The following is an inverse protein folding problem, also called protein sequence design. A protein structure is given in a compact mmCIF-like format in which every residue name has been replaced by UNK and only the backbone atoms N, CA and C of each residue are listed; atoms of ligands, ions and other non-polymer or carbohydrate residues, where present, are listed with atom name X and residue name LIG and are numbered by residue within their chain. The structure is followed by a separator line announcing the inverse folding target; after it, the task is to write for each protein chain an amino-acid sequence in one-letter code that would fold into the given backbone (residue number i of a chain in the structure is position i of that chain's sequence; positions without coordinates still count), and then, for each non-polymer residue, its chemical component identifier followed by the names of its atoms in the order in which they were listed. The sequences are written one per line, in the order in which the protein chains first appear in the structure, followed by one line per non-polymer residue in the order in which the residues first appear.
data_IF_467061309710
#
_entry.id   IF_467061309710
#
_cell.length_a   1.000
_cell.length_b   1.000
_cell.length_c   1.000
_cell.angle_alpha   90.00
_cell.angle_beta   90.00
_cell.angle_gamma   90.00
#
_symmetry.space_group_name_H-M   'P 1'
#
loop_
_entity.id
_entity.type
_entity.pdbx_description
1 polymer ?
#
# COMPACT_ATOMS: atom_id res chain seq x y z
N UNK A 1 -7.27 21.75 18.99
CA UNK A 1 -7.64 20.20 18.62
C UNK A 1 -8.19 19.88 17.03
N UNK A 2 -7.46 19.55 16.08
CA UNK A 2 -7.91 19.25 14.54
C UNK A 2 -8.65 18.14 15.13
N UNK A 3 -10.18 17.90 14.79
CA UNK A 3 -10.93 16.75 14.85
C UNK A 3 -9.93 15.47 14.64
N UNK A 4 -10.15 14.73 15.09
CA UNK A 4 -9.04 12.76 15.08
C UNK A 4 -9.97 12.57 13.50
N UNK A 5 -10.07 13.36 12.38
CA UNK A 5 -10.51 12.77 11.54
C UNK A 5 -9.91 12.05 10.29
N UNK A 6 -9.31 11.13 10.95
CA UNK A 6 -8.54 10.04 10.25
C UNK A 6 -9.82 9.04 9.73
N UNK A 7 -9.81 8.09 8.98
CA UNK A 7 -10.66 7.44 8.48
C UNK A 7 -11.23 6.40 9.09
N UNK A 8 -12.66 5.79 9.32
CA UNK A 8 -12.83 4.96 10.37
C UNK A 8 -11.90 3.72 10.77
N UNK A 9 -11.63 3.37 9.71
CA UNK A 9 -10.53 1.83 9.69
C UNK A 9 -9.08 2.44 10.18
N UNK A 10 -8.89 3.59 9.56
CA UNK A 10 -7.57 4.10 10.07
C UNK A 10 -7.45 4.23 11.28
N UNK A 11 -8.04 4.73 12.57
CA UNK A 11 -8.45 4.84 13.59
C UNK A 11 -8.94 3.69 14.46
N UNK A 12 -9.62 2.72 13.79
CA UNK A 12 -10.43 1.74 14.60
C UNK A 12 -9.32 0.26 14.43
N UNK A 13 -8.81 0.00 13.27
CA UNK A 13 -8.13 -0.85 12.58
C UNK A 13 -6.49 -0.62 12.76
N UNK A 14 -6.39 0.16 12.23
CA UNK A 14 -4.67 0.71 11.58
C UNK A 14 -4.00 1.10 12.65
N UNK A 15 -4.18 2.38 13.35
CA UNK A 15 -3.71 2.24 14.46
C UNK A 15 -3.04 1.49 15.79
N UNK A 16 -4.01 0.42 15.66
CA UNK A 16 -4.31 -0.62 17.19
C UNK A 16 -2.89 -1.57 16.32
N UNK A 17 -3.46 -1.77 15.15
CA UNK A 17 -1.97 -2.72 14.49
C UNK A 17 -0.55 -2.43 14.48
N UNK A 18 -0.93 -1.13 14.07
CA UNK A 18 0.59 0.04 13.66
C UNK A 18 1.13 -0.48 15.30
N UNK A 19 0.67 0.04 16.27
CA UNK A 19 0.98 -0.05 17.74
C UNK A 19 1.45 -1.23 18.20
N UNK A 20 0.80 -2.50 17.48
CA UNK A 20 1.19 -3.48 18.62
C UNK A 20 2.41 -4.19 17.45
N UNK A 21 2.32 -4.01 16.42
CA UNK A 21 3.77 -5.01 15.32
C UNK A 21 4.50 -3.74 14.73
N UNK A 22 4.01 -2.46 14.63
CA UNK A 22 4.85 -1.33 14.11
C UNK A 22 4.93 -0.68 14.49
N UNK A 23 5.41 -0.45 15.90
CA UNK A 23 5.25 0.97 16.55
C UNK A 23 5.83 2.05 16.36
N UNK A 24 7.28 1.98 15.49
CA UNK A 24 7.69 3.05 14.87
C UNK A 24 7.19 3.99 13.54
N UNK A 25 5.85 3.00 13.18
CA UNK A 25 4.99 2.96 12.43
C UNK A 25 3.90 4.01 12.74
N UNK A 26 3.12 4.33 14.12
CA UNK A 26 1.90 4.62 14.57
C UNK A 26 1.74 6.29 14.96
N UNK A 27 3.03 7.10 14.50
CA UNK A 27 3.56 7.86 14.24
C UNK A 27 2.70 9.25 12.89
N UNK A 28 2.76 8.46 12.36
CA UNK A 28 1.58 8.42 10.69
C UNK A 28 0.18 8.57 10.65
N UNK A 29 0.22 9.65 10.70
CA UNK A 29 -1.36 10.59 10.76
C UNK A 29 -2.48 9.71 9.90
N UNK A 30 -1.83 9.50 8.69
CA UNK A 30 -2.73 9.40 7.50
C UNK A 30 -2.00 7.46 6.90
N UNK A 31 -2.06 6.68 7.15
CA UNK A 31 -1.12 5.30 7.11
C UNK A 31 -1.89 4.46 6.00
N UNK A 32 -3.13 4.87 5.38
CA UNK A 32 -4.00 4.29 4.25
C UNK A 32 -4.22 5.45 3.33
N UNK A 33 -3.46 6.66 3.49
CA UNK A 33 -3.88 7.54 2.95
C UNK A 33 -3.23 7.42 1.30
N UNK A 34 -4.55 7.92 0.40
CA UNK A 34 -4.30 7.30 -1.16
C UNK A 34 -3.15 8.61 -2.00
N UNK A 35 -2.86 9.69 -1.29
CA UNK A 35 -1.94 10.34 -1.29
C UNK A 35 -0.46 10.22 -0.83
N UNK A 36 -0.06 9.88 -2.01
CA UNK A 36 2.02 9.47 -1.29
C UNK A 36 2.42 9.83 -2.39
N UNK A 37 3.73 10.26 -2.41
CA UNK A 37 4.64 10.15 -3.82
C UNK A 37 6.25 9.34 -2.92
N UNK A 38 7.10 8.70 -4.10
CA UNK A 38 8.33 7.30 -3.86
C UNK A 38 8.70 8.19 -5.12
N UNK A 39 10.24 7.92 -4.63
CA UNK A 39 11.54 8.00 -5.39
C UNK A 39 10.91 6.77 -6.51
N UNK A 40 11.16 6.81 -7.79
CA UNK A 40 11.20 5.28 -8.62
C UNK A 40 11.91 4.55 -7.89
N UNK A 41 12.90 4.49 -8.08
CA UNK A 41 14.44 3.44 -7.30
C UNK A 41 13.28 2.87 -6.08
N UNK A 42 12.43 3.73 -4.98
CA UNK A 42 12.44 2.73 -3.95
C UNK A 42 10.99 1.79 -4.42
N UNK A 43 10.21 2.67 -5.23
CA UNK A 43 8.80 2.08 -5.61
C UNK A 43 8.78 0.72 -6.67
N UNK A 44 10.18 0.53 -7.34
CA UNK A 44 10.21 -0.44 -8.07
C UNK A 44 10.97 -1.56 -7.41
N UNK A 45 11.53 -0.95 -6.14
CA UNK A 45 12.73 -2.47 -5.30
C UNK A 45 11.85 -2.97 -4.76
N UNK A 46 10.30 -2.47 -4.47
CA UNK A 46 8.74 -3.45 -3.41
C UNK A 46 8.09 -3.86 -4.20
N UNK A 47 7.41 -4.98 -3.16
CA UNK A 47 6.21 -5.53 -4.27
C UNK A 47 4.72 -4.66 -3.62
N UNK A 48 4.01 -4.86 -4.78
CA UNK A 48 2.67 -4.09 -4.71
C UNK A 48 1.49 -5.13 -4.76
N UNK A 49 0.71 -4.79 -3.26
CA UNK A 49 -0.10 -6.23 -3.17
C UNK A 49 -1.39 -4.95 -4.16
N UNK A 50 -2.51 -6.47 -4.73
CA UNK A 50 -3.83 -5.21 -5.63
C UNK A 50 -4.87 -5.22 -4.28
N UNK A 51 -5.46 -4.19 -4.83
CA UNK A 51 -6.73 -3.88 -3.91
C UNK A 51 -6.56 -3.08 -2.29
N UNK A 52 -7.56 -3.33 -1.59
CA UNK A 52 -7.46 -2.21 -0.07
C UNK A 52 -5.71 -2.21 0.67
N UNK A 53 -5.16 -3.52 0.46
CA UNK A 53 -4.07 -3.75 1.29
C UNK A 53 -2.52 -2.68 0.44
N UNK A 54 -2.84 -2.18 -0.67
CA UNK A 54 -1.69 -1.79 -1.18
C UNK A 54 -1.09 -0.29 -0.10
N UNK A 55 -1.82 0.33 0.48
CA UNK A 55 -0.83 1.39 1.32
C UNK A 55 -0.16 1.29 1.75
N UNK A 56 -0.84 0.35 3.23
CA UNK A 56 -0.40 -0.43 4.41
C UNK A 56 0.75 -1.25 3.86
N UNK A 57 0.58 -2.01 3.37
CA UNK A 57 1.73 -3.23 2.48
C UNK A 57 2.94 -2.38 1.97
N UNK A 58 2.75 -1.20 1.03
CA UNK A 58 3.86 -0.45 0.69
C UNK A 58 4.55 0.25 2.15
N UNK A 59 3.87 0.76 2.69
CA UNK A 59 4.06 1.61 4.05
C UNK A 59 5.36 0.80 5.14
N UNK A 60 5.08 -0.91 5.13
CA UNK A 60 5.55 -1.74 6.04
C UNK A 60 6.81 -2.29 5.16
N UNK A 61 6.61 -2.28 3.57
CA UNK A 61 7.58 -2.78 2.97
C UNK A 61 8.84 -1.73 2.92
N UNK A 62 8.35 -0.28 2.38
CA UNK A 62 9.46 0.75 2.57
C UNK A 62 9.88 0.82 4.06
N UNK A 63 9.70 0.69 5.34
CA UNK A 63 10.18 0.66 6.52
C UNK A 63 10.96 -0.33 6.61
N UNK A 64 10.65 -1.80 5.98
CA UNK A 64 11.44 -2.72 6.67
C UNK A 64 12.81 -2.71 5.90
N UNK A 65 12.76 -2.47 4.44
CA UNK A 65 13.60 -1.76 3.55
C UNK A 65 14.44 -1.07 3.79
N UNK A 66 14.11 0.15 3.80
CA UNK A 66 14.75 1.42 4.08
C UNK A 66 14.55 2.44 5.37
N UNK A 67 14.42 1.51 6.60
CA UNK A 67 14.32 2.53 7.42
C UNK A 67 12.70 3.80 7.91
N UNK A 68 13.31 4.22 8.87
CA UNK A 68 12.05 5.33 9.25
C UNK A 68 12.53 6.59 8.48
N UNK A 69 13.74 6.46 8.37
CA UNK A 69 14.50 7.85 7.72
C UNK A 69 14.28 8.03 6.48
N UNK A 70 13.87 6.82 5.59
CA UNK A 70 13.11 7.21 4.64
C UNK A 70 11.96 7.29 4.49
N UNK A 71 10.97 7.65 5.18
CA UNK A 71 9.79 7.93 5.40
C UNK A 71 9.10 9.63 6.02
N UNK A 72 8.68 10.33 5.23
CA UNK A 72 8.25 11.31 5.84
C UNK A 72 6.46 11.83 5.76
N UNK A 73 6.24 12.40 6.38
CA UNK A 73 4.66 13.21 6.19
C UNK A 73 4.33 14.93 5.81
N UNK A 74 3.09 14.76 5.30
CA UNK A 74 3.41 16.26 5.09
C UNK A 74 1.99 16.78 5.13
N UNK A 75 1.22 17.86 5.91
CA UNK A 75 0.08 18.15 5.75
C UNK A 75 -0.55 18.71 4.52
N UNK A 76 -1.45 18.04 3.80
CA UNK A 76 -2.13 18.73 2.86
C UNK A 76 -3.65 19.63 2.81
N UNK A 77 -3.75 19.87 4.47
CA UNK A 77 -4.53 21.08 4.95
C UNK A 77 -6.01 20.47 4.79
N UNK A 78 -6.93 20.47 3.77
CA UNK A 78 -8.46 19.82 4.42
C UNK A 78 -8.25 19.03 3.19
N UNK A 79 -8.88 17.85 2.84
CA UNK A 79 -9.01 16.68 2.62
C UNK A 79 -10.88 16.42 2.46
N UNK A 80 -11.75 16.37 1.42
CA UNK A 80 -12.74 16.02 1.93
C UNK A 80 -12.91 15.29 0.60
N UNK A 81 -13.17 13.74 1.26
CA UNK A 81 -13.82 12.45 0.62
C UNK A 81 -15.23 12.53 0.84
N UNK A 82 -15.66 11.19 -0.44
CA UNK A 82 -16.67 10.66 0.28
C UNK A 82 -17.10 9.38 1.37
N UNK A 83 -17.73 9.56 2.38
CA UNK A 83 -18.19 8.70 3.48
C UNK A 83 -18.59 7.42 3.11
N UNK A 84 -17.40 6.38 3.34
CA UNK A 84 -18.14 4.99 2.45
C UNK A 84 -19.32 4.25 4.12
N UNK A 85 -19.94 3.34 2.81
CA UNK A 85 -21.06 2.52 3.97
C UNK A 85 -19.79 1.43 4.79
N UNK A 86 -20.72 1.77 6.07
CA UNK A 86 -19.93 0.80 6.92
C UNK A 86 -19.70 -0.71 6.30
N UNK A 87 -20.98 -1.44 5.43
CA UNK A 87 -20.21 -2.76 4.79
C UNK A 87 -19.06 -2.28 3.62
N UNK A 88 -18.84 -1.21 3.36
CA UNK A 88 -17.62 -1.18 1.85
C UNK A 88 -16.53 -1.11 3.14
N UNK A 89 -16.48 -0.23 4.75
CA UNK A 89 -15.41 -0.53 5.31
C UNK A 89 -15.09 -1.54 5.99
N UNK A 90 -15.86 -2.37 6.27
CA UNK A 90 -16.02 -3.83 6.61
C UNK A 90 -14.85 -4.47 5.72
N UNK A 91 -15.34 -4.58 4.04
CA UNK A 91 -14.92 -5.63 2.96
C UNK A 91 -13.15 -4.64 3.03
N UNK A 92 -12.68 -3.50 3.13
CA UNK A 92 -12.00 -2.25 3.39
C UNK A 92 -10.61 -3.03 3.87
N UNK A 93 -11.25 -3.15 5.33
CA UNK A 93 -11.11 -3.82 6.51
C UNK A 93 -10.32 -5.51 6.63
N UNK A 94 -11.37 -6.41 6.04
CA UNK A 94 -11.25 -7.81 5.87
C UNK A 94 -9.58 -8.03 5.20
N UNK A 95 -9.58 -7.22 3.71
CA UNK A 95 -8.38 -6.85 2.48
C UNK A 95 -6.90 -6.27 3.90
N UNK A 96 -7.34 -5.56 4.57
CA UNK A 96 -6.08 -4.97 4.94
C UNK A 96 -5.90 -6.20 5.98
N UNK A 97 -6.72 -6.54 6.71
CA UNK A 97 -5.84 -7.40 8.29
C UNK A 97 -5.69 -8.75 7.00
N UNK A 98 -6.10 -9.29 5.89
CA UNK A 98 -5.46 -10.54 5.48
C UNK A 98 -3.64 -9.93 4.90
N UNK A 99 -3.89 -8.53 4.26
CA UNK A 99 -2.52 -7.95 4.23
C UNK A 99 -1.13 -8.31 4.87
N UNK A 100 -2.02 -7.28 5.92
CA UNK A 100 -1.15 -7.39 7.02
C UNK A 100 -0.74 -8.61 8.25
N UNK A 101 -1.84 -9.39 8.43
CA UNK A 101 -1.16 -10.63 8.97
C UNK A 101 -0.35 -12.21 8.08
N UNK A 102 -0.90 -11.42 6.38
CA UNK A 102 0.54 -11.85 5.49
C UNK A 102 1.42 -11.86 5.90
N UNK A 103 1.94 -10.37 5.84
CA UNK A 103 3.18 -9.67 6.12
C UNK A 103 3.91 -10.15 7.64
N UNK A 104 2.99 -10.40 9.07
CA UNK A 104 4.07 -10.92 10.00
C UNK A 104 3.65 -12.63 10.01
N UNK A 105 2.93 -13.02 8.71
CA UNK A 105 3.63 -14.38 8.69
C UNK A 105 5.15 -14.20 8.02
N UNK A 106 4.80 -13.73 6.91
CA UNK A 106 6.32 -13.97 6.48
C UNK A 106 7.44 -13.44 7.30
N UNK A 107 7.24 -12.73 8.27
CA UNK A 107 8.22 -12.42 9.17
C UNK A 107 8.38 -13.38 10.19
N UNK A 108 7.71 -13.90 10.44
CA UNK A 108 7.58 -15.12 11.15
C UNK A 108 7.61 -14.53 12.64
N UNK A 109 6.28 -13.97 12.89
CA UNK A 109 6.40 -13.22 13.86
C UNK A 109 5.32 -13.77 14.01
N UNK A 110 4.25 -14.19 13.63
CA UNK A 110 3.06 -14.62 13.89
C UNK A 110 3.00 -16.11 13.07
N UNK A 111 2.63 -17.03 13.47
CA UNK A 111 1.87 -18.46 13.06
C UNK A 111 0.57 -18.37 12.71
N UNK A 112 0.13 -18.76 11.83
CA UNK A 112 -1.68 -19.24 12.00
C UNK A 112 -1.50 -20.90 11.35
N UNK A 113 -2.45 -21.83 11.91
CA UNK A 113 -2.85 -22.89 11.76
C UNK A 113 -3.76 -23.26 10.59
N UNK A 114 -4.28 -22.01 10.79
CA UNK A 114 -5.25 -21.58 9.48
C UNK A 114 -4.81 -21.27 8.45
N UNK A 115 -5.21 -20.90 7.22
CA UNK A 115 -5.02 -20.59 6.04
C UNK A 115 -5.85 -18.89 6.07
N UNK A 116 -5.67 -17.95 5.92
CA UNK A 116 -6.55 -16.91 5.80
C UNK A 116 -7.06 -17.17 4.53
N UNK A 117 -8.52 -16.57 4.59
CA UNK A 117 -9.35 -16.58 3.94
C UNK A 117 -9.70 -15.81 2.54
N UNK A 118 -9.85 -16.16 1.45
CA UNK A 118 -10.04 -14.82 0.61
C UNK A 118 -11.29 -14.37 -0.17
N UNK A 119 -12.46 -15.56 0.76
CA UNK A 119 -13.61 -14.84 1.05
C UNK A 119 -14.04 -14.06 2.08
N UNK A 120 -14.79 -13.16 2.13
CA UNK A 120 -15.68 -12.62 2.99
C UNK A 120 -16.88 -12.92 3.18
N UNK A 121 -17.44 -13.03 4.69
CA UNK A 121 -18.65 -13.25 4.51
C UNK A 121 -19.42 -12.16 5.32
N UNK A 122 -20.35 -11.58 4.53
CA UNK A 122 -21.04 -10.04 5.34
C UNK A 122 -23.00 -10.50 5.87
N UNK A 123 -22.84 -10.40 6.84
CA UNK A 123 -23.72 -10.77 7.74
C UNK A 123 -24.96 -9.84 7.02
N UNK A 124 -25.83 -10.03 6.48
CA UNK A 124 -27.14 -9.15 5.73
C UNK A 124 -28.63 -9.81 6.98
N UNK A 125 -29.55 -8.73 7.52
CA UNK A 125 -30.56 -9.04 8.06
C UNK A 125 -31.69 -8.86 7.04
N UNK A 126 -32.66 -9.11 5.86
CA UNK A 126 -33.58 -8.73 5.83
C UNK A 126 -35.19 -9.14 6.31
N UNK A 127 -35.93 -8.21 7.34
CA UNK A 127 -36.97 -8.26 8.08
C UNK A 127 -37.22 -9.55 9.68
N UNK A 128 -37.11 -10.59 9.40
CA UNK A 128 -36.65 -11.37 10.12
C UNK A 128 -35.37 -12.84 10.00
N UNK A 129 -35.22 -12.69 8.83
CA UNK A 129 -34.32 -13.31 7.82
C UNK A 129 -33.15 -12.87 8.01
N UNK A 130 -31.51 -13.22 8.55
CA UNK A 130 -30.05 -13.46 8.92
C UNK A 130 -29.48 -14.37 7.79
N UNK A 131 -29.18 -13.89 6.89
CA UNK A 131 -28.26 -14.10 5.71
C UNK A 131 -26.85 -14.45 5.02
N UNK A 132 -26.19 -15.04 4.84
CA UNK A 132 -24.53 -14.26 4.61
C UNK A 132 -24.08 -13.87 3.13
N UNK A 133 -24.13 -12.61 2.44
CA UNK A 133 -23.25 -12.45 0.99
C UNK A 133 -21.96 -12.40 1.43
N UNK A 134 -21.25 -13.54 0.45
CA UNK A 134 -20.03 -14.04 0.17
C UNK A 134 -19.50 -12.95 -1.05
N UNK A 135 -18.17 -12.51 -0.50
CA UNK A 135 -17.69 -11.91 -1.26
C UNK A 135 -16.48 -11.84 -1.41
N UNK A 136 -15.70 -12.38 -2.82
CA UNK A 136 -14.69 -12.89 -2.92
C UNK A 136 -13.41 -11.77 -3.08
N UNK A 137 -12.21 -11.95 -2.70
CA UNK A 137 -10.70 -10.99 -3.15
C UNK A 137 -9.83 -11.65 -3.73
N UNK A 138 -9.64 -11.32 -4.56
CA UNK A 138 -8.17 -11.73 -5.14
C UNK A 138 -7.06 -10.69 -5.03
N UNK A 139 -6.24 -11.56 -3.58
CA UNK A 139 -4.66 -11.03 -3.01
C UNK A 139 -3.53 -11.38 -3.95
N UNK A 140 -3.57 -10.94 -4.81
CA UNK A 140 -2.18 -11.02 -5.69
C UNK A 140 -1.38 -10.24 -5.42
N UNK A 141 -0.02 -10.21 -4.86
CA UNK A 141 1.23 -9.57 -4.60
C UNK A 141 1.92 -9.53 -6.01
N UNK A 142 2.24 -8.13 -6.56
CA UNK A 142 3.10 -8.22 -7.54
C UNK A 142 4.17 -7.74 -7.40
N UNK A 143 5.45 -8.72 -7.83
CA UNK A 143 6.58 -9.18 -7.28
C UNK A 143 7.39 -7.26 -7.76
N UNK A 144 8.65 -6.80 -6.74
CA UNK A 144 9.04 -5.60 -7.17
C UNK A 144 9.25 -5.80 -8.56
N UNK A 145 8.82 -4.35 -9.03
CA UNK A 145 8.86 -3.85 -10.49
C UNK A 145 10.13 -4.14 -11.27
N UNK A 146 11.14 -4.14 -10.63
CA UNK A 146 13.09 -4.00 -10.81
C UNK A 146 13.47 -5.71 -11.07
N UNK A 147 12.40 -6.52 -10.49
CA UNK A 147 12.25 -8.10 -11.36
C UNK A 147 11.83 -8.60 -12.18
N UNK A 148 10.59 -7.84 -12.75
CA UNK A 148 9.97 -7.80 -14.26
C UNK A 148 10.64 -7.45 -15.23
N UNK A 149 10.95 -8.86 -16.03
CA UNK A 149 12.21 -8.47 -17.34
C UNK A 149 11.74 -7.46 -18.11
N UNK A 150 10.55 -7.34 -18.32
CA UNK A 150 10.39 -6.48 -19.51
C UNK A 150 10.04 -4.81 -19.14
N UNK A 151 10.19 -4.79 -17.74
CA UNK A 151 10.45 -3.74 -17.15
C UNK A 151 11.67 -3.09 -17.41
N UNK A 152 12.71 -3.75 -16.76
CA UNK A 152 14.07 -3.68 -16.87
C UNK A 152 14.64 -3.52 -18.45
N UNK A 153 13.84 -4.54 -19.34
CA UNK A 153 14.31 -4.03 -20.72
C UNK A 153 14.04 -2.52 -21.30
N UNK A 154 12.98 -2.33 -20.46
CA UNK A 154 11.95 -1.10 -21.26
C UNK A 154 13.14 0.21 -20.40
N UNK A 155 13.55 0.32 -19.08
CA UNK A 155 14.50 0.67 -18.62
C UNK A 155 16.21 1.05 -18.81
N UNK A 156 16.64 -0.18 -19.53
CA UNK A 156 17.49 0.36 -20.47
C UNK A 156 17.92 0.74 -21.40
N UNK A 157 16.54 0.32 -22.21
CA UNK A 157 16.43 0.97 -23.63
C UNK A 157 16.07 2.77 -23.15
N UNK A 158 15.42 3.31 -22.48
CA UNK A 158 15.65 4.66 -22.05
C UNK A 158 16.88 5.07 -22.05
N UNK A 159 17.52 4.65 -21.22
CA UNK A 159 19.10 4.95 -20.52
C UNK A 159 19.52 5.13 -21.59
N UNK A 160 19.87 4.20 -22.77
CA UNK A 160 20.20 4.14 -23.98
C UNK A 160 20.21 4.96 -24.81
N UNK A 161 19.10 5.60 -24.86
CA UNK A 161 18.15 6.80 -25.38
C UNK A 161 18.58 7.92 -25.30
N UNK A 162 18.32 8.31 -24.09
CA UNK A 162 18.63 9.40 -23.33
C UNK A 162 20.24 10.03 -23.51
N UNK A 163 21.36 8.98 -23.64
CA UNK A 163 22.72 9.05 -23.93
C UNK A 163 22.75 9.08 -25.24
N UNK A 164 22.61 8.98 -26.14
CA UNK A 164 22.46 8.49 -27.49
C UNK A 164 22.01 10.29 -27.73
N UNK A 165 20.61 10.78 -26.84
CA UNK A 165 20.57 12.41 -27.13
C UNK A 165 21.23 13.36 -26.39
N UNK A 166 22.05 13.01 -25.74
CA UNK A 166 22.79 13.85 -24.94
C UNK A 166 24.21 14.01 -25.60
N UNK A 167 24.56 13.90 -26.70
CA UNK A 167 26.07 14.08 -27.59
C UNK A 167 25.85 15.21 -28.00
N UNK A 168 27.49 15.82 -27.38
CA UNK A 168 27.92 17.40 -27.68
C UNK A 168 28.31 17.66 -29.48
N UNK A 169 27.48 17.18 -29.98
CA UNK A 169 27.80 17.59 -31.42
C UNK A 169 27.25 18.48 -31.73
N UNK A 170 27.30 19.96 -31.39
CA UNK A 170 27.61 20.82 -31.53
C UNK A 170 28.60 22.00 -31.06
N UNK A 171 29.79 21.88 -31.31
CA UNK A 171 31.08 22.55 -31.06
C UNK A 171 32.00 22.14 -32.52
N UNK A 172 31.29 22.46 -33.56
CA UNK A 172 32.54 22.82 -34.98
C UNK A 172 31.67 24.05 -35.41
N UNK A 173 32.56 24.84 -35.95
CA UNK A 173 32.88 25.83 -37.18
C UNK A 173 32.00 26.80 -37.69
N UNK A 174 32.07 27.94 -36.66
CA UNK A 174 31.96 29.68 -37.29
C UNK A 174 33.22 29.62 -37.17
N UNK A 175 33.84 29.48 -38.59
CA UNK A 175 34.55 30.80 -39.38
C UNK A 175 34.33 31.78 -39.49
#
# INVERSE_FOLDING_TARGET
MRPSGGGRVTEILIRPLLANFYPELSQFLQPLSGEYAGRREVLEAVPFRVGYGVEIGLLIDIYEKYGMQSLAQVDLDRRVHRNRSLPALSKMSFAILHTFFTKLQQQDIVSLEKELSSEFRLVKAREEEIFLKKEGFTFIERPPMITVEQYRRKRANIEKNNFSAARPDRLESRK
#
